data_IF_101808092423
#
_entry.id   IF_101808092423
#
_cell.length_a   1.000
_cell.length_b   1.000
_cell.length_c   1.000
_cell.angle_alpha   90.00
_cell.angle_beta   90.00
_cell.angle_gamma   90.00
#
_symmetry.space_group_name_H-M   'P 1'
#
loop_
_entity.id
_entity.type
_entity.pdbx_description
1 polymer ?
#
# COMPACT_ATOMS: atom_id res chain seq x y z
N UNK A 1 -20.57 -3.90 17.40
CA UNK A 1 -20.45 -2.86 16.76
C UNK A 1 -19.11 -2.48 16.03
N UNK A 2 -18.49 -3.82 15.70
CA UNK A 2 -17.16 -4.43 15.13
C UNK A 2 -17.73 -4.34 13.66
N UNK A 3 -18.58 -5.26 13.79
CA UNK A 3 -19.35 -5.98 12.33
C UNK A 3 -20.08 -4.50 11.47
N UNK A 4 -20.75 -3.90 12.49
CA UNK A 4 -21.55 -2.57 11.54
C UNK A 4 -20.60 -1.43 11.44
N UNK A 5 -19.34 -1.25 11.86
CA UNK A 5 -18.50 -0.80 11.60
C UNK A 5 -17.76 -0.85 9.92
N UNK A 6 -17.43 -2.14 9.85
CA UNK A 6 -16.81 -3.14 8.61
C UNK A 6 -17.56 -2.56 7.36
N UNK A 7 -18.90 -3.18 7.76
CA UNK A 7 -20.15 -2.79 7.13
C UNK A 7 -20.27 -1.65 6.60
N UNK A 8 -20.04 -0.85 7.13
CA UNK A 8 -20.17 0.70 6.85
C UNK A 8 -19.16 0.97 5.62
N UNK A 9 -17.88 0.64 6.50
CA UNK A 9 -16.52 0.82 5.37
C UNK A 9 -16.51 0.06 4.04
N UNK A 10 -16.97 -1.09 4.54
CA UNK A 10 -17.21 -1.75 2.75
C UNK A 10 -18.42 -0.89 2.24
N UNK A 11 -19.38 -0.85 2.56
CA UNK A 11 -20.44 -0.27 2.13
C UNK A 11 -19.97 1.35 1.53
N UNK A 12 -18.70 2.09 1.99
CA UNK A 12 -18.34 3.31 1.64
C UNK A 12 -17.47 2.83 0.13
N UNK A 13 -16.67 1.49 0.76
CA UNK A 13 -15.80 1.08 -0.42
C UNK A 13 -16.65 0.99 -2.09
N UNK A 14 -18.01 -0.04 -2.05
CA UNK A 14 -18.41 -0.18 -2.68
C UNK A 14 -19.28 1.25 -3.29
N UNK A 15 -19.78 2.41 -2.53
CA UNK A 15 -20.27 3.55 -3.11
C UNK A 15 -19.22 4.25 -4.14
N UNK A 16 -17.79 4.49 -3.42
CA UNK A 16 -16.70 5.04 -4.43
C UNK A 16 -16.71 4.45 -5.17
N UNK A 17 -16.53 3.25 -5.30
CA UNK A 17 -16.57 2.41 -6.78
C UNK A 17 -17.24 2.89 -7.71
N UNK A 18 -18.48 2.93 -7.77
CA UNK A 18 -19.76 2.93 -8.28
C UNK A 18 -19.81 4.37 -8.76
N UNK A 19 -19.73 5.29 -8.02
CA UNK A 19 -19.98 7.15 -8.23
C UNK A 19 -18.88 8.46 -7.89
N UNK A 20 -17.58 7.23 -7.29
CA UNK A 20 -16.34 7.78 -7.47
C UNK A 20 -16.59 8.67 -6.11
N UNK A 21 -15.37 9.69 -5.43
CA UNK A 21 -15.12 10.14 -4.27
C UNK A 21 -16.25 10.88 -4.16
N UNK A 22 -16.68 12.06 -4.86
CA UNK A 22 -17.44 13.37 -5.05
C UNK A 22 -18.36 13.49 -4.35
N UNK A 23 -19.07 12.16 -5.37
CA UNK A 23 -20.83 11.83 -5.26
C UNK A 23 -21.16 10.87 -4.44
N UNK A 24 -20.03 10.12 -3.67
CA UNK A 24 -20.31 9.49 -2.58
C UNK A 24 -20.51 10.05 -1.05
N UNK A 25 -22.17 9.68 -0.95
CA UNK A 25 -22.79 10.95 0.46
C UNK A 25 -22.97 9.44 1.66
N UNK A 26 -23.23 10.07 2.82
CA UNK A 26 -23.45 9.24 3.62
C UNK A 26 -25.04 8.61 4.15
N UNK A 27 -25.86 9.04 3.22
CA UNK A 27 -27.09 8.52 2.87
C UNK A 27 -26.78 7.36 2.16
N UNK A 28 -25.91 7.01 0.62
CA UNK A 28 -25.48 6.47 -0.27
C UNK A 28 -25.27 5.70 0.86
N UNK A 29 -24.31 5.65 1.97
CA UNK A 29 -23.16 4.52 2.77
C UNK A 29 -24.23 3.75 3.43
N UNK A 30 -24.86 4.54 3.59
CA UNK A 30 -26.01 3.66 4.87
C UNK A 30 -26.78 3.13 4.24
N UNK A 31 -27.48 3.27 3.01
CA UNK A 31 -28.37 2.44 2.43
C UNK A 31 -28.04 1.21 2.35
N UNK A 32 -26.62 1.32 1.34
CA UNK A 32 -25.74 0.40 1.09
C UNK A 32 -25.60 -0.74 2.11
N UNK A 33 -25.06 -0.29 3.27
CA UNK A 33 -24.56 -0.89 4.40
C UNK A 33 -26.07 -1.47 5.39
N UNK A 34 -27.24 -1.16 4.93
CA UNK A 34 -28.23 -1.46 5.38
C UNK A 34 -28.65 -0.99 6.91
N UNK A 35 -28.10 -0.09 6.94
CA UNK A 35 -28.29 0.73 8.52
C UNK A 35 -29.16 2.51 7.92
N UNK A 36 -29.54 3.01 9.10
CA UNK A 36 -30.00 4.08 9.41
C UNK A 36 -28.47 5.09 9.54
N UNK A 37 -28.70 6.30 8.78
CA UNK A 37 -28.02 7.50 8.86
C UNK A 37 -27.37 7.69 10.21
N UNK A 38 -28.35 7.64 11.41
CA UNK A 38 -27.69 7.81 12.95
C UNK A 38 -26.95 6.83 13.13
N UNK A 39 -26.87 5.70 12.64
CA UNK A 39 -25.78 4.82 12.79
C UNK A 39 -24.28 4.82 11.82
N UNK A 40 -24.34 5.66 11.28
CA UNK A 40 -23.14 6.04 10.12
C UNK A 40 -22.85 7.32 11.29
N UNK A 41 -23.52 8.06 11.66
CA UNK A 41 -22.66 9.20 12.09
C UNK A 41 -22.64 9.08 13.63
N UNK A 42 -23.09 7.88 14.44
CA UNK A 42 -22.36 7.37 15.67
C UNK A 42 -20.95 6.69 15.88
N UNK A 43 -20.67 5.79 14.28
CA UNK A 43 -19.82 4.71 14.50
C UNK A 43 -18.82 6.08 13.73
N UNK A 44 -19.41 6.99 12.85
CA UNK A 44 -17.96 8.10 11.60
C UNK A 44 -18.67 9.50 12.38
N UNK A 45 -18.41 10.24 13.46
CA UNK A 45 -18.81 11.52 13.38
C UNK A 45 -18.43 12.84 12.89
N UNK A 46 -17.17 12.32 12.27
CA UNK A 46 -17.00 13.31 10.95
C UNK A 46 -17.50 12.76 9.93
N UNK A 47 -18.21 12.33 9.77
CA UNK A 47 -19.20 12.11 8.35
C UNK A 47 -18.90 11.39 7.20
N UNK A 48 -18.68 12.24 6.83
CA UNK A 48 -18.06 11.29 4.82
C UNK A 48 -16.56 11.55 4.72
N UNK A 49 -16.04 12.63 5.04
CA UNK A 49 -14.68 12.85 4.72
C UNK A 49 -13.91 11.57 5.89
N UNK A 50 -14.51 11.72 7.52
CA UNK A 50 -13.88 10.32 8.28
C UNK A 50 -14.49 9.23 7.47
N UNK A 51 -15.22 8.65 6.70
CA UNK A 51 -15.81 7.42 5.91
C UNK A 51 -14.54 7.42 4.85
N UNK A 52 -14.57 7.95 4.23
CA UNK A 52 -13.43 8.03 2.89
C UNK A 52 -12.24 7.98 3.48
N UNK A 53 -11.46 8.30 4.77
CA UNK A 53 -10.48 8.44 5.48
C UNK A 53 -10.17 6.69 5.84
N UNK A 54 -11.04 6.65 6.55
CA UNK A 54 -11.67 4.88 7.19
C UNK A 54 -11.40 3.86 6.56
N UNK A 55 -12.01 4.37 5.09
CA UNK A 55 -12.11 3.19 4.01
C UNK A 55 -10.56 3.02 3.06
N UNK A 56 -9.91 4.41 2.79
CA UNK A 56 -8.91 4.11 2.63
C UNK A 56 -7.60 3.36 3.03
N UNK A 57 -7.81 3.84 4.60
CA UNK A 57 -6.97 2.85 5.87
C UNK A 57 -7.65 1.50 6.03
N UNK A 58 -8.78 1.30 5.83
CA UNK A 58 -8.67 -0.55 5.36
C UNK A 58 -8.51 -0.95 4.41
N UNK A 59 -8.38 -0.11 3.11
CA UNK A 59 -8.18 -0.67 1.85
C UNK A 59 -6.44 -0.90 1.99
N UNK A 60 -5.58 0.06 2.84
CA UNK A 60 -4.53 -0.20 2.66
C UNK A 60 -4.04 -1.51 3.55
N UNK A 61 -4.91 -1.56 4.54
CA UNK A 61 -4.37 -3.06 5.22
C UNK A 61 -5.25 -4.02 4.45
N UNK A 62 -5.81 -4.31 3.88
CA UNK A 62 -5.99 -5.32 3.02
C UNK A 62 -5.08 -5.73 1.81
N UNK A 63 -4.51 -4.07 1.52
CA UNK A 63 -3.47 -4.50 0.58
C UNK A 63 -2.02 -5.23 1.38
N UNK A 64 -1.87 -4.55 2.51
CA UNK A 64 -0.84 -4.70 3.25
C UNK A 64 -0.87 -6.90 3.41
N UNK A 65 -2.54 -7.17 3.79
CA UNK A 65 -2.56 -8.65 4.37
C UNK A 65 -2.29 -9.63 3.27
N UNK A 66 -2.79 -9.12 1.68
CA UNK A 66 -2.54 -9.79 0.47
C UNK A 66 -1.07 -9.62 0.10
N UNK A 67 -0.43 -8.96 0.70
CA UNK A 67 1.43 -8.51 0.26
C UNK A 67 1.43 -9.01 1.25
N UNK A 68 1.58 -9.57 2.35
CA UNK A 68 1.98 -10.72 3.11
C UNK A 68 1.96 -11.71 2.93
N UNK A 69 0.68 -12.38 2.00
CA UNK A 69 0.85 -13.49 2.20
C UNK A 69 1.60 -13.69 0.34
N UNK A 70 1.61 -12.98 -0.33
CA UNK A 70 2.40 -13.27 -1.26
C UNK A 70 3.96 -13.13 -1.22
N UNK A 71 4.53 -12.52 0.25
CA UNK A 71 5.92 -12.82 0.27
C UNK A 71 6.26 -13.94 1.34
N UNK A 72 5.24 -14.74 1.64
CA UNK A 72 5.20 -15.66 2.72
C UNK A 72 6.49 -16.58 2.21
N UNK A 73 7.14 -17.16 2.96
CA UNK A 73 7.95 -18.54 2.66
C UNK A 73 9.06 -18.18 1.67
N UNK A 74 9.71 -16.73 1.21
CA UNK A 74 10.19 -16.00 0.40
C UNK A 74 11.75 -16.62 1.51
N UNK A 75 12.75 -16.72 0.83
CA UNK A 75 13.91 -17.54 1.41
C UNK A 75 15.19 -16.55 0.96
N UNK A 76 14.99 -14.98 1.17
CA UNK A 76 15.66 -13.99 1.14
C UNK A 76 15.39 -12.74 1.00
N UNK A 77 16.04 -11.77 1.64
CA UNK A 77 15.53 -10.26 1.44
C UNK A 77 15.03 -9.72 -0.11
N UNK A 78 16.30 -10.52 -0.46
CA UNK A 78 15.85 -10.23 -2.52
C UNK A 78 14.69 -10.34 -3.47
N UNK A 79 14.68 -11.96 -2.51
CA UNK A 79 13.19 -12.33 -3.23
C UNK A 79 11.78 -11.83 -2.83
N UNK A 80 12.08 -11.58 -1.45
CA UNK A 80 10.65 -10.27 -0.52
C UNK A 80 10.64 -9.49 -1.36
N UNK A 81 11.74 -8.34 -1.88
CA UNK A 81 11.29 -7.15 -2.44
C UNK A 81 11.11 -7.43 -3.70
N UNK A 82 11.71 -8.46 -4.50
CA UNK A 82 11.19 -8.97 -5.94
C UNK A 82 9.71 -8.91 -5.76
N UNK A 83 9.03 -10.31 -4.93
CA UNK A 83 8.04 -10.48 -4.95
C UNK A 83 6.67 -9.50 -4.83
N UNK A 84 7.39 -8.66 -3.56
CA UNK A 84 6.61 -7.25 -3.38
C UNK A 84 6.43 -6.48 -4.14
N UNK A 85 7.51 -6.10 -4.87
CA UNK A 85 7.57 -4.56 -5.91
C UNK A 85 6.42 -5.73 -6.86
N UNK A 86 6.32 -6.69 -7.38
CA UNK A 86 5.67 -7.10 -8.41
C UNK A 86 4.36 -6.85 -8.31
N UNK A 87 4.08 -7.55 -7.14
CA UNK A 87 2.69 -7.42 -6.43
C UNK A 87 2.01 -6.13 -6.44
N UNK A 88 3.09 -5.40 -5.34
CA UNK A 88 2.30 -3.86 -5.24
C UNK A 88 1.93 -3.20 -6.62
N UNK A 89 3.14 -3.46 -7.49
CA UNK A 89 2.66 -2.77 -9.33
C UNK A 89 1.60 -3.43 -9.84
N UNK A 90 1.51 -5.04 -9.65
CA UNK A 90 0.24 -4.98 -10.64
C UNK A 90 -1.18 -4.66 -9.49
N UNK A 91 -1.14 -4.60 -8.53
CA UNK A 91 -2.11 -4.63 -7.57
C UNK A 91 -2.64 -3.05 -7.94
N UNK A 92 -1.45 -2.05 -8.33
CA UNK A 92 -2.02 -0.82 -8.41
C UNK A 92 -2.93 -0.55 -9.55
N UNK A 93 -2.15 -1.29 -10.67
CA UNK A 93 -2.33 -1.09 -12.11
C UNK A 93 -3.62 -1.74 -12.07
N UNK A 94 -4.36 -2.92 -11.93
CA UNK A 94 -5.56 -3.66 -12.23
C UNK A 94 -6.24 -2.82 -10.58
N UNK A 95 -6.44 -1.95 -10.14
CA UNK A 95 -7.42 -1.80 -8.97
C UNK A 95 -8.54 -0.55 -9.55
N UNK A 96 -9.37 -1.48 -10.25
CA UNK A 96 -9.79 -0.45 -11.65
C UNK A 96 -10.40 0.81 -10.80
N UNK A 97 -11.01 0.51 -9.19
CA UNK A 97 -11.67 1.62 -8.56
C UNK A 97 -10.27 2.76 -8.29
N UNK A 98 -8.97 2.46 -7.59
CA UNK A 98 -7.81 3.61 -7.67
C UNK A 98 -7.79 4.25 -9.17
N UNK A 99 -7.68 3.37 -10.12
CA UNK A 99 -7.68 4.01 -11.59
C UNK A 99 -8.31 5.17 -11.97
N UNK A 100 -9.89 4.50 -11.63
CA UNK A 100 -11.06 5.58 -11.95
C UNK A 100 -10.73 6.80 -11.55
N UNK A 101 -10.46 6.91 -9.94
CA UNK A 101 -10.26 8.17 -8.87
C UNK A 101 -9.34 8.60 -9.55
N UNK A 102 -8.34 8.43 -9.67
CA UNK A 102 -6.74 8.60 -10.08
C UNK A 102 -6.92 9.53 -11.35
N UNK A 103 -7.92 8.78 -12.41
CA UNK A 103 -8.20 9.98 -13.54
C UNK A 103 -9.44 11.06 -13.62
N UNK A 104 -10.35 10.51 -12.36
CA UNK A 104 -11.26 11.36 -12.63
C UNK A 104 -11.47 12.38 -11.61
N UNK A 105 -10.84 12.42 -10.55
CA UNK A 105 -11.13 13.19 -9.22
C UNK A 105 -9.59 13.06 -8.80
N UNK A 106 -8.24 13.14 -9.27
CA UNK A 106 -6.75 13.35 -8.38
C UNK A 106 -6.98 14.15 -7.49
N UNK A 107 -7.86 15.55 -7.56
CA UNK A 107 -7.94 16.67 -6.43
C UNK A 107 -8.24 16.20 -5.19
N UNK A 108 -8.98 15.12 -5.06
CA UNK A 108 -9.63 14.36 -3.67
C UNK A 108 -8.63 13.32 -3.64
N UNK A 109 -7.92 12.78 -4.08
CA UNK A 109 -7.16 11.19 -4.09
C UNK A 109 -5.88 11.54 -2.95
N UNK A 110 -5.29 12.84 -4.15
CA UNK A 110 -4.47 13.43 -3.70
C UNK A 110 -3.80 13.64 -2.08
N UNK A 111 -4.43 14.54 -1.78
CA UNK A 111 -4.85 14.92 -0.25
C UNK A 111 -4.65 12.99 1.04
N UNK A 112 -5.74 12.45 0.67
CA UNK A 112 -5.33 11.12 0.77
C UNK A 112 -4.00 10.31 1.29
N UNK A 113 -3.77 10.22 -0.21
CA UNK A 113 -2.32 9.57 -0.53
C UNK A 113 -1.32 10.25 0.41
N UNK A 114 -1.34 11.44 0.47
CA UNK A 114 -0.27 11.99 0.93
C UNK A 114 -0.83 12.21 3.05
N UNK A 115 -1.17 11.53 3.05
CA UNK A 115 -1.73 11.57 4.59
C UNK A 115 -1.29 9.60 5.07
N UNK A 116 -1.27 9.13 3.94
CA UNK A 116 -1.62 7.71 3.97
C UNK A 116 0.07 7.34 4.03
N UNK A 117 0.75 7.99 2.89
CA UNK A 117 2.32 7.86 2.16
C UNK A 117 3.23 7.33 3.34
N UNK A 118 3.03 8.11 4.61
CA UNK A 118 4.05 7.83 6.16
C UNK A 118 3.59 6.19 6.62
N UNK A 119 2.40 6.08 6.53
CA UNK A 119 1.73 4.77 6.98
C UNK A 119 2.20 3.34 5.81
N UNK A 120 2.01 3.92 4.85
CA UNK A 120 2.68 2.71 3.53
C UNK A 120 3.96 2.35 3.66
N UNK A 121 4.66 4.06 3.74
CA UNK A 121 5.93 3.67 4.17
C UNK A 121 6.34 2.76 5.22
N UNK A 122 5.76 2.91 6.74
CA UNK A 122 6.15 2.64 7.70
C UNK A 122 5.79 1.20 7.34
N UNK A 123 4.60 0.56 7.21
CA UNK A 123 4.47 -0.62 6.66
C UNK A 123 5.50 -1.61 6.05
N UNK A 124 6.00 -0.82 4.68
CA UNK A 124 6.75 -1.34 3.96
C UNK A 124 7.91 -1.67 4.51
N UNK A 125 8.52 -0.59 5.91
CA UNK A 125 9.76 -0.76 6.14
C UNK A 125 9.81 -1.97 7.58
N UNK A 126 8.65 -2.02 7.74
CA UNK A 126 8.52 -3.28 8.91
C UNK A 126 8.31 -4.50 8.52
N UNK A 127 8.35 -4.32 6.68
CA UNK A 127 7.92 -5.90 6.24
C UNK A 127 9.42 -6.00 5.99
N UNK A 128 10.36 -5.07 5.64
CA UNK A 128 11.53 -5.31 5.36
C UNK A 128 12.88 -5.66 6.02
N UNK A 129 12.50 -4.99 7.56
CA UNK A 129 13.28 -4.76 8.83
C UNK A 129 13.79 -6.29 8.85
N UNK A 130 13.19 -7.50 9.12
CA UNK A 130 13.73 -8.63 9.65
C UNK A 130 14.54 -9.25 8.85
N UNK A 131 14.48 -9.23 7.18
CA UNK A 131 15.06 -9.70 6.47
C UNK A 131 16.32 -8.69 6.24
N UNK A 132 16.52 -7.71 7.01
CA UNK A 132 17.57 -6.52 6.08
C UNK A 132 18.70 -7.05 7.41
N UNK A 133 17.60 -7.48 9.12
CA UNK A 133 18.59 -8.02 9.77
C UNK A 133 19.37 -9.07 9.79
N UNK A 134 18.81 -10.08 9.34
CA UNK A 134 19.26 -11.24 9.35
C UNK A 134 20.36 -11.04 7.63
N UNK A 135 19.93 -10.30 6.75
CA UNK A 135 21.03 -10.64 5.43
C UNK A 135 22.12 -9.87 5.81
N UNK A 136 22.17 -9.49 6.80
CA UNK A 136 23.57 -8.35 6.89
C UNK A 136 23.42 -7.05 6.53
N UNK A 137 23.71 -5.63 7.46
CA UNK A 137 23.80 -4.26 6.69
C UNK A 137 25.32 -4.13 6.05
N UNK A 138 25.64 -3.59 5.36
CA UNK A 138 26.69 -2.20 5.02
C UNK A 138 27.23 -1.80 5.80
N UNK A 139 28.63 -1.87 6.01
CA UNK A 139 29.20 -1.19 7.60
C UNK A 139 28.95 0.49 7.76
N UNK A 140 28.65 0.93 8.37
CA UNK A 140 28.01 2.08 9.16
C UNK A 140 26.68 2.57 8.56
N UNK A 141 26.00 1.60 8.12
CA UNK A 141 24.44 1.51 7.89
C UNK A 141 23.61 1.11 9.12
N UNK A 142 22.95 1.80 9.53
CA UNK A 142 22.03 1.68 10.64
C UNK A 142 20.19 1.12 10.13
N UNK A 143 19.81 0.30 10.45
CA UNK A 143 19.02 -0.95 10.42
C UNK A 143 17.46 0.05 9.80
N UNK A 144 17.35 0.70 10.85
CA UNK A 144 15.78 1.70 10.50
C UNK A 144 16.26 2.56 9.63
N UNK A 145 17.20 3.37 9.41
CA UNK A 145 17.65 4.15 7.74
C UNK A 145 17.84 3.36 6.74
N UNK A 146 17.92 2.05 6.81
CA UNK A 146 17.98 1.21 5.52
C UNK A 146 16.35 0.61 5.15
N UNK A 147 15.14 0.61 6.42
CA UNK A 147 14.04 -0.02 6.56
C UNK A 147 13.74 1.14 5.14
N UNK A 148 13.80 2.57 6.08
CA UNK A 148 13.29 3.53 5.50
C UNK A 148 13.46 4.17 4.21
N UNK A 149 14.48 3.91 4.04
CA UNK A 149 15.07 4.33 2.79
C UNK A 149 14.80 3.43 1.45
N UNK A 150 14.97 1.78 1.93
CA UNK A 150 14.69 1.22 1.13
C UNK A 150 12.87 1.30 0.72
N UNK A 151 12.15 1.57 1.84
CA UNK A 151 10.62 1.89 1.57
C UNK A 151 10.23 2.96 0.77
N UNK A 152 11.27 4.46 0.90
CA UNK A 152 11.13 5.16 0.38
C UNK A 152 11.63 4.86 -1.72
N UNK A 153 12.38 3.81 -1.84
CA UNK A 153 13.11 3.63 -3.26
C UNK A 153 11.96 2.78 -3.56
N UNK A 154 11.15 1.58 -2.72
CA UNK A 154 10.15 0.98 -3.57
C UNK A 154 9.35 1.80 -4.13
N UNK A 155 8.43 2.82 -2.87
CA UNK A 155 7.67 3.60 -3.51
C UNK A 155 7.53 4.42 -4.43
N UNK A 156 9.05 4.45 -4.57
CA UNK A 156 9.74 5.51 -5.97
C UNK A 156 9.42 5.03 -7.01
N UNK A 157 10.02 3.80 -6.98
CA UNK A 157 10.21 2.99 -8.37
C UNK A 157 8.60 2.32 -9.08
N UNK A 158 7.72 2.13 -7.70
CA UNK A 158 6.37 1.56 -8.10
C UNK A 158 5.91 2.53 -8.57
N UNK A 159 5.47 4.25 -8.44
CA UNK A 159 4.95 5.25 -8.87
C UNK A 159 5.76 5.67 -9.94
N UNK A 160 6.65 5.39 -10.13
CA UNK A 160 7.75 5.83 -11.65
C UNK A 160 8.82 5.14 -12.01
N UNK A 161 8.28 3.94 -12.46
CA UNK A 161 9.45 2.76 -12.71
C UNK A 161 10.54 3.40 -13.91
N UNK A 162 10.58 3.97 -14.23
CA UNK A 162 11.44 4.76 -15.39
C UNK A 162 11.76 3.63 -16.66
N UNK A 163 12.58 3.00 -16.64
CA UNK A 163 13.39 1.89 -17.68
C UNK A 163 12.94 0.71 -17.12
N UNK A 164 12.29 0.52 -16.20
CA UNK A 164 12.11 -0.88 -15.47
C UNK A 164 11.20 -1.49 -15.81
N UNK A 165 10.76 -2.44 -16.39
CA UNK A 165 9.43 -3.08 -16.48
C UNK A 165 9.42 -4.11 -15.14
N UNK A 166 8.16 -3.44 -14.69
CA UNK A 166 8.19 -4.11 -13.40
C UNK A 166 6.58 -5.81 -13.16
N UNK A 167 6.61 -6.10 -14.38
CA UNK A 167 5.89 -7.05 -14.82
C UNK A 167 7.15 -7.96 -15.21
N UNK A 168 8.46 -7.66 -15.69
CA UNK A 168 9.08 -9.00 -16.14
C UNK A 168 10.08 -8.75 -14.45
N UNK A 169 10.19 -10.40 -14.21
CA UNK A 169 10.94 -10.82 -13.26
C UNK A 169 12.50 -10.57 -13.06
N UNK A 170 12.96 -10.75 -14.51
CA UNK A 170 14.49 -10.37 -14.74
C UNK A 170 14.79 -9.17 -14.41
N UNK A 171 13.97 -8.24 -14.96
CA UNK A 171 14.25 -6.86 -14.81
C UNK A 171 13.81 -6.84 -13.29
N UNK A 172 13.04 -6.56 -12.44
CA UNK A 172 13.11 -6.50 -11.27
C UNK A 172 14.16 -6.98 -10.21
N UNK A 173 14.67 -8.57 -10.72
CA UNK A 173 15.71 -8.85 -9.93
C UNK A 173 17.08 -8.30 -10.15
N UNK A 174 16.97 -7.38 -11.05
CA UNK A 174 18.39 -6.55 -11.49
C UNK A 174 17.91 -5.42 -10.63
N UNK A 175 16.86 -4.49 -10.67
CA UNK A 175 16.47 -3.72 -10.26
C UNK A 175 17.13 -3.33 -8.45
N UNK A 176 16.61 -4.86 -8.20
CA UNK A 176 16.42 -5.07 -6.44
C UNK A 176 18.21 -4.89 -6.40
N UNK A 177 19.13 -6.13 -6.81
CA UNK A 177 20.32 -6.14 -6.92
C UNK A 177 20.69 -4.84 -7.00
N UNK A 178 20.85 -4.08 -8.44
CA UNK A 178 21.46 -3.26 -8.40
C UNK A 178 21.59 -1.90 -8.48
N UNK A 179 20.10 -1.51 -7.68
CA UNK A 179 19.89 -0.11 -7.36
C UNK A 179 19.05 -0.02 -5.74
N UNK A 180 18.45 -0.83 -5.33
CA UNK A 180 18.03 -1.04 -4.13
C UNK A 180 18.95 -1.68 -3.25
N UNK A 181 19.73 -2.67 -3.11
CA UNK A 181 20.72 -3.23 -2.27
C UNK A 181 21.36 -2.81 -2.21
N UNK A 182 22.40 -2.19 -3.34
CA UNK A 182 23.69 -1.67 -3.99
C UNK A 182 24.06 -0.76 -2.58
N UNK A 183 25.29 -0.69 -2.17
CA UNK A 183 25.32 -0.62 -0.53
C UNK A 183 24.89 -0.03 0.55
N UNK A 184 23.44 -0.88 0.69
CA UNK A 184 23.01 -1.32 1.90
C UNK A 184 23.13 -2.06 2.71
N UNK A 185 23.09 -3.49 1.89
CA UNK A 185 23.64 -4.59 2.47
C UNK A 185 24.91 -5.19 2.04
N UNK A 186 25.45 -6.44 2.73
CA UNK A 186 27.16 -6.90 2.52
C UNK A 186 26.83 -7.28 0.97
N UNK A 187 27.63 -7.12 0.12
CA UNK A 187 28.14 -8.13 -1.11
C UNK A 187 28.03 -9.32 -0.74
N UNK A 188 27.02 -10.31 -1.35
CA UNK A 188 27.39 -11.19 -1.48
C UNK A 188 28.56 -11.45 -2.50
N UNK A 189 30.13 -12.29 -1.23
CA UNK A 189 30.97 -13.20 -1.97
C UNK A 189 30.50 -14.20 -2.55
N UNK A 190 30.44 -14.18 -3.90
CA UNK A 190 30.16 -15.33 -4.72
C UNK A 190 31.65 -16.17 -4.23
N UNK A 191 31.18 -17.69 -4.23
CA UNK A 191 32.58 -18.29 -3.78
C UNK A 191 33.03 -18.17 -5.24
#
# INVERSE_FOLDING_TARGET
MEDAHQRIVEATYACVARRGVAKTTVEDVAREAGVSRATVYRAFPGGRDELINATVAWATLDFFGRLYHRIEGAASLEEVMERGIMFAHRSIIEHEVLQRVMQTEPDKLLPILTVESNRIREGIAAVLAPYLSERGLAAGVDLDDAADFLARMVLSYISAPGRWDLDDPDQVARLVRSELLAGVVVANRVP
#
